data_IF_296545216569
#
_entry.id   IF_296545216569
#
_cell.length_a   1.000
_cell.length_b   1.000
_cell.length_c   1.000
_cell.angle_alpha   90.00
_cell.angle_beta   90.00
_cell.angle_gamma   90.00
#
_symmetry.space_group_name_H-M   'P 1'
#
loop_
_entity.id
_entity.type
_entity.pdbx_description
1 polymer ?
#
# COMPACT_ATOMS: atom_id res chain seq x y z
N UNK A 1 5.74 -12.14 3.42
CA UNK A 1 6.86 -11.47 4.57
C UNK A 1 6.33 -10.47 4.92
N UNK A 2 5.67 -9.55 5.88
CA UNK A 2 5.52 -8.40 6.38
C UNK A 2 7.13 -7.67 6.29
N UNK A 3 6.94 -6.55 5.49
CA UNK A 3 8.50 -5.99 5.08
C UNK A 3 8.07 -5.14 6.26
N UNK A 4 7.50 -4.25 6.88
CA UNK A 4 6.69 -3.51 8.09
C UNK A 4 5.79 -4.00 9.34
N UNK A 5 6.39 -3.99 10.34
CA UNK A 5 4.86 -4.02 11.45
C UNK A 5 4.63 -2.86 12.17
N UNK A 6 3.87 -2.29 12.30
CA UNK A 6 3.42 -1.11 13.23
C UNK A 6 3.52 -1.65 14.84
N UNK A 7 4.70 -1.11 14.81
CA UNK A 7 4.90 -0.86 16.74
C UNK A 7 4.04 0.69 17.74
N UNK A 8 4.38 0.27 18.55
CA UNK A 8 3.68 1.41 19.86
C UNK A 8 4.66 2.58 19.24
N UNK A 9 5.72 2.68 18.88
CA UNK A 9 6.32 4.13 18.46
C UNK A 9 5.79 5.03 17.90
N UNK A 10 4.89 4.07 16.54
CA UNK A 10 4.27 5.41 15.76
C UNK A 10 2.97 5.62 15.83
N UNK A 11 2.43 4.78 17.42
CA UNK A 11 0.72 5.59 17.97
C UNK A 11 1.00 7.04 17.51
N UNK A 12 0.46 7.85 17.40
CA UNK A 12 0.17 9.14 17.76
C UNK A 12 -0.90 9.65 18.95
N UNK A 13 -1.75 8.69 18.80
CA UNK A 13 -2.62 8.71 20.08
C UNK A 13 -4.32 9.63 19.18
N UNK A 14 -4.18 9.89 17.73
CA UNK A 14 -5.15 10.49 16.91
C UNK A 14 -5.07 9.12 16.03
N UNK A 15 -6.64 8.67 16.48
CA UNK A 15 -7.09 7.53 15.41
C UNK A 15 -7.08 7.72 14.24
N UNK A 16 -7.25 8.90 13.58
CA UNK A 16 -7.53 9.67 12.10
C UNK A 16 -6.23 9.82 11.76
N UNK A 17 -4.99 9.60 12.64
CA UNK A 17 -3.78 9.94 12.21
C UNK A 17 -3.10 8.26 11.86
N UNK A 18 -3.37 7.67 12.85
CA UNK A 18 -2.66 6.23 12.86
C UNK A 18 -3.09 5.54 11.70
N UNK A 19 -4.85 5.55 11.84
CA UNK A 19 -5.20 5.20 9.97
C UNK A 19 -5.00 5.04 9.11
N UNK A 20 -4.62 6.87 8.81
CA UNK A 20 -3.73 6.76 7.31
C UNK A 20 -2.88 6.52 7.73
N UNK A 21 -1.38 6.25 8.36
CA UNK A 21 -0.21 5.93 8.05
C UNK A 21 -0.16 4.73 8.18
N UNK A 22 -1.16 3.72 8.98
CA UNK A 22 -1.30 2.37 8.70
C UNK A 22 -1.25 1.85 7.15
N UNK A 23 -2.01 3.04 6.22
CA UNK A 23 -2.43 2.55 5.17
C UNK A 23 -1.55 3.10 4.28
N UNK A 24 -1.10 4.15 4.50
CA UNK A 24 0.57 4.68 3.71
C UNK A 24 1.29 3.36 3.76
N UNK A 25 1.93 2.71 5.17
CA UNK A 25 2.44 1.52 5.25
C UNK A 25 2.35 0.23 4.49
N UNK A 26 0.23 -0.13 4.45
CA UNK A 26 0.07 -1.00 3.82
C UNK A 26 0.08 -1.35 1.57
N UNK A 27 -0.07 0.56 1.83
CA UNK A 27 -0.06 0.39 0.11
C UNK A 27 1.78 0.57 -0.80
N UNK A 28 2.29 0.82 0.92
CA UNK A 28 4.51 0.99 0.32
C UNK A 28 4.58 -0.35 0.46
N UNK A 29 4.31 -1.48 1.00
CA UNK A 29 4.68 -2.63 1.78
C UNK A 29 4.77 -3.89 0.44
N UNK A 30 6.02 -4.15 -0.07
CA UNK A 30 6.36 -5.46 -1.01
C UNK A 30 5.72 -6.30 -0.76
N UNK A 31 5.01 -7.41 -1.75
CA UNK A 31 4.83 -8.61 -1.28
C UNK A 31 5.71 -9.50 -2.10
N UNK A 32 5.64 -10.59 -1.51
CA UNK A 32 6.87 -11.60 -1.73
C UNK A 32 6.80 -12.29 -3.28
N UNK A 33 5.89 -11.74 -3.97
CA UNK A 33 5.76 -12.01 -5.45
C UNK A 33 6.53 -10.49 -6.47
N UNK A 34 6.66 -9.53 -5.67
CA UNK A 34 7.40 -8.51 -6.75
C UNK A 34 9.28 -8.47 -6.17
N UNK A 35 9.70 -8.93 -7.42
CA UNK A 35 10.59 -9.50 -6.98
C UNK A 35 11.73 -8.25 -7.17
N UNK A 36 11.47 -6.92 -7.73
CA UNK A 36 11.73 -5.77 -7.64
C UNK A 36 11.47 -4.86 -7.85
N UNK A 37 11.84 -3.58 -7.80
CA UNK A 37 11.46 -2.67 -7.71
C UNK A 37 10.71 -2.21 -8.35
N UNK A 38 10.84 -2.58 -9.72
CA UNK A 38 9.55 -1.93 -11.09
C UNK A 38 8.38 -3.13 -10.69
N UNK A 39 8.32 -3.76 -10.56
CA UNK A 39 6.97 -4.36 -9.27
C UNK A 39 6.14 -3.84 -8.26
N UNK A 40 6.40 -2.97 -7.50
CA UNK A 40 6.17 -2.23 -7.10
C UNK A 40 5.58 -1.30 -7.23
N UNK A 41 6.53 -0.28 -8.61
CA UNK A 41 5.93 0.56 -8.90
C UNK A 41 4.91 0.68 -9.67
N UNK A 42 4.80 -0.52 -10.08
CA UNK A 42 3.80 -0.78 -11.39
C UNK A 42 2.47 -1.04 -10.63
N UNK A 43 2.25 -2.11 -9.28
CA UNK A 43 1.26 -1.99 -8.57
C UNK A 43 0.74 -0.79 -7.60
N UNK A 44 1.64 0.10 -7.59
CA UNK A 44 1.28 1.08 -7.29
C UNK A 44 0.63 2.55 -8.34
N UNK A 45 1.52 2.42 -9.59
CA UNK A 45 0.39 3.18 -10.71
C UNK A 45 -1.00 2.44 -11.07
N UNK A 46 -0.70 1.06 -10.57
CA UNK A 46 -2.28 0.51 -10.94
C UNK A 46 -3.29 0.84 -9.50
N UNK A 47 -2.65 0.86 -8.46
CA UNK A 47 -3.50 1.27 -7.45
C UNK A 47 -4.03 2.90 -7.78
N UNK A 48 -3.12 3.63 -8.50
CA UNK A 48 -3.51 5.69 -8.63
C UNK A 48 -5.01 4.93 -9.84
N UNK A 49 -4.13 4.18 -11.01
CA UNK A 49 -5.56 4.23 -11.69
C UNK A 49 -6.68 3.73 -11.33
N UNK A 50 -6.95 2.59 -10.40
CA UNK A 50 -8.06 2.42 -9.99
C UNK A 50 -8.75 2.90 -9.05
N UNK A 51 -8.19 3.89 -7.84
CA UNK A 51 -8.49 4.91 -7.14
C UNK A 51 -9.40 6.19 -8.76
N UNK A 52 -8.46 6.26 -9.22
CA UNK A 52 -9.10 7.42 -10.79
C UNK A 52 -10.64 6.70 -10.85
N UNK A 53 -10.40 5.56 -11.52
CA UNK A 53 -11.83 5.13 -11.83
C UNK A 53 -12.81 4.85 -11.07
N UNK A 54 -11.86 4.74 -9.78
CA UNK A 54 -13.20 4.57 -8.44
C UNK A 54 -13.66 5.88 -7.93
N UNK A 55 -13.63 6.97 -8.84
CA UNK A 55 -14.00 8.37 -8.53
C UNK A 55 -13.27 9.57 -7.55
N UNK A 56 -11.85 8.83 -7.52
CA UNK A 56 -11.13 9.86 -7.12
C UNK A 56 -11.17 10.01 -5.58
N UNK A 57 -10.12 10.54 -4.58
CA UNK A 57 -10.11 10.92 -3.41
C UNK A 57 -10.61 9.65 -2.31
N UNK A 58 -10.26 8.28 -2.92
CA UNK A 58 -9.88 6.92 -2.57
C UNK A 58 -8.27 6.71 -2.77
N UNK A 59 -8.00 5.73 -1.91
CA UNK A 59 -7.04 4.45 -2.18
C UNK A 59 -7.55 3.43 -2.39
N UNK A 60 -6.95 2.90 -3.42
CA UNK A 60 -6.66 1.40 -3.83
C UNK A 60 -5.70 0.38 -3.99
N UNK A 61 -5.17 -0.68 -3.37
CA UNK A 61 -4.12 -1.21 -3.62
C UNK A 61 -4.73 -2.05 -5.33
N UNK A 62 -3.37 -2.69 -6.11
CA UNK A 62 -3.56 -3.34 -6.77
C UNK A 62 -2.70 -4.47 -6.05
N UNK A 63 -3.07 -6.16 -5.95
CA UNK A 63 -2.47 -6.87 -5.82
C UNK A 63 -1.94 -7.74 -7.04
N UNK A 64 -0.48 -7.56 -7.15
CA UNK A 64 0.55 -8.29 -7.92
C UNK A 64 -0.59 -9.51 -9.03
N UNK A 65 -0.79 -9.30 -10.16
CA UNK A 65 -1.34 -10.53 -10.78
C UNK A 65 -0.34 -11.84 -10.78
N UNK A 66 0.01 -12.65 -10.01
CA UNK A 66 1.68 -13.61 -10.19
C UNK A 66 2.37 -13.63 -11.74
N UNK A 67 3.18 -13.50 -11.56
CA UNK A 67 4.40 -13.75 -12.47
C UNK A 67 3.58 -15.56 -13.12
N UNK A 68 3.02 -15.64 -14.16
CA UNK A 68 2.72 -16.89 -15.14
C UNK A 68 3.81 -17.33 -15.93
#
# INVERSE_FOLDING_TARGET
MHAFEWGKQYVTTLDTVDKEHRRLVDIAERNDEMLDVEDLLKAADEGVYLAKAAGRNCVRAAQSLGHG
#
